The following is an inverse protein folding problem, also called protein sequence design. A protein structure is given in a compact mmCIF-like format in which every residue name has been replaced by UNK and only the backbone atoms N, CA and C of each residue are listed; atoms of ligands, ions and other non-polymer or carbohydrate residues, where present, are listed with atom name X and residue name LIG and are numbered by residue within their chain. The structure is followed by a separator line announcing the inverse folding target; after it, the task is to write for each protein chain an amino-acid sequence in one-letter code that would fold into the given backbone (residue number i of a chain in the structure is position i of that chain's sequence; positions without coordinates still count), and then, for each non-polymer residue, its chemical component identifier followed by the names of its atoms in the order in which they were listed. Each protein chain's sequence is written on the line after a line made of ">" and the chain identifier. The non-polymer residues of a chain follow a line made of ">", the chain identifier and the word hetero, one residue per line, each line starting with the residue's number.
data_IF_767393505148
#
_entry.id   IF_767393505148
#
_cell.length_a   1.000
_cell.length_b   1.000
_cell.length_c   1.000
_cell.angle_alpha   90.00
_cell.angle_beta   90.00
_cell.angle_gamma   90.00
#
_symmetry.space_group_name_H-M   'P 1'
#
loop_
_entity.id
_entity.type
_entity.pdbx_description
1 polymer ?
#
# COMPACT_ATOMS: atom_id res chain seq x y z
N UNK A 1 -3.62 9.09 -23.25
CA UNK A 1 -5.00 9.11 -23.44
C UNK A 1 -5.58 10.10 -22.26
N UNK A 2 -7.11 10.77 -22.82
CA UNK A 2 -7.92 11.12 -21.51
C UNK A 2 -8.41 9.41 -20.92
N UNK A 3 -8.80 8.72 -21.75
CA UNK A 3 -8.89 6.90 -21.36
C UNK A 3 -7.53 6.53 -20.45
N UNK A 4 -6.13 6.85 -20.92
CA UNK A 4 -5.16 6.62 -19.97
C UNK A 4 -5.05 7.51 -18.97
N UNK A 5 -5.33 8.57 -18.24
CA UNK A 5 -5.34 9.66 -17.29
C UNK A 5 -6.48 9.05 -16.39
N UNK A 6 -7.78 8.30 -17.19
CA UNK A 6 -8.51 7.87 -15.85
C UNK A 6 -8.41 6.59 -15.32
N UNK A 7 -7.61 5.85 -15.71
CA UNK A 7 -6.98 4.44 -15.78
C UNK A 7 -5.87 4.73 -14.25
N UNK A 8 -5.29 5.84 -14.73
CA UNK A 8 -4.50 6.17 -13.24
C UNK A 8 -5.11 7.05 -12.11
N UNK A 9 -6.12 7.45 -12.24
CA UNK A 9 -6.95 7.80 -11.36
C UNK A 9 -7.51 7.11 -10.84
N UNK A 10 -7.86 5.96 -11.49
CA UNK A 10 -8.93 4.49 -10.83
C UNK A 10 -7.49 3.70 -10.03
N UNK A 11 -6.55 3.71 -10.32
CA UNK A 11 -5.35 3.37 -9.43
C UNK A 11 -4.57 3.58 -8.55
N UNK A 12 -4.78 5.09 -8.71
CA UNK A 12 -3.95 5.51 -7.14
C UNK A 12 -5.30 5.99 -6.22
N UNK A 13 -6.54 6.23 -6.66
CA UNK A 13 -7.82 6.24 -5.85
C UNK A 13 -7.64 4.63 -4.89
N UNK A 14 -7.61 3.99 -5.97
CA UNK A 14 -7.73 2.59 -5.50
C UNK A 14 -6.52 2.44 -3.89
N UNK A 15 -5.15 2.51 -4.33
CA UNK A 15 -3.98 2.86 -3.30
C UNK A 15 -4.46 3.60 -2.06
N UNK A 16 -4.69 4.71 -2.61
CA UNK A 16 -5.27 5.33 -1.29
C UNK A 16 -6.16 4.91 -0.57
N UNK A 17 -7.38 4.76 -1.13
CA UNK A 17 -8.44 3.96 -0.68
C UNK A 17 -7.95 2.95 0.69
N UNK A 18 -7.42 2.42 0.05
CA UNK A 18 -7.27 1.16 1.32
C UNK A 18 -6.05 1.52 2.35
N UNK A 19 -5.16 2.48 2.20
CA UNK A 19 -4.55 2.81 3.21
C UNK A 19 -5.60 3.69 4.18
N UNK A 20 -6.12 4.47 3.72
CA UNK A 20 -7.17 5.55 4.40
C UNK A 20 -8.03 4.61 5.25
N UNK A 21 -8.78 3.71 4.54
CA UNK A 21 -9.44 2.64 5.02
C UNK A 21 -9.13 1.88 6.55
N UNK A 22 -7.57 1.51 6.21
CA UNK A 22 -6.77 0.43 6.73
C UNK A 22 -6.57 1.15 8.50
N UNK A 23 -6.01 2.43 7.89
CA UNK A 23 -6.02 3.69 9.04
C UNK A 23 -7.15 3.57 9.73
N UNK A 24 -8.30 4.14 9.76
CA UNK A 24 -9.68 4.69 10.09
C UNK A 24 -10.35 3.38 10.72
N UNK A 25 -10.10 2.01 10.41
CA UNK A 25 -10.58 0.86 11.03
C UNK A 25 -9.44 0.60 12.34
N UNK A 26 -8.32 1.43 12.34
CA UNK A 26 -7.72 0.87 13.73
C UNK A 26 -7.67 1.98 14.19
N UNK A 27 -8.46 3.31 13.97
CA UNK A 27 -8.52 4.24 14.85
C UNK A 27 -6.78 4.94 14.57
N UNK A 28 -6.24 5.09 13.50
CA UNK A 28 -4.81 5.80 13.49
C UNK A 28 -5.11 6.77 12.61
N UNK A 29 -4.54 7.90 13.06
CA UNK A 29 -4.19 9.04 11.61
C UNK A 29 -3.00 8.20 10.82
N UNK A 30 -3.04 9.20 10.17
CA UNK A 30 -1.87 8.96 9.14
C UNK A 30 -0.19 9.17 9.07
N UNK A 31 -0.43 10.34 10.02
CA UNK A 31 0.68 10.61 10.69
C UNK A 31 1.60 9.83 11.78
N UNK A 32 1.03 8.31 12.52
CA UNK A 32 1.03 7.44 13.08
C UNK A 32 1.98 6.32 12.38
N UNK A 33 2.43 6.88 10.90
CA UNK A 33 3.21 5.94 9.69
C UNK A 33 4.47 5.69 10.30
N UNK A 34 5.46 5.35 11.10
CA UNK A 34 6.50 5.21 11.08
C UNK A 34 7.42 4.74 9.85
N UNK A 35 6.62 3.90 8.98
CA UNK A 35 7.32 3.69 7.51
C UNK A 35 6.63 3.52 7.00
N UNK A 36 6.73 3.51 5.49
CA UNK A 36 5.99 2.87 3.96
C UNK A 36 7.28 2.07 3.33
N UNK A 37 6.62 0.89 3.45
CA UNK A 37 7.69 0.29 2.87
C UNK A 37 7.07 -0.36 1.53
N UNK A 38 7.47 0.06 0.15
CA UNK A 38 6.51 -0.28 -1.35
C UNK A 38 7.55 -1.66 -2.08
N UNK A 39 6.99 -2.39 -2.23
CA UNK A 39 7.25 -3.59 -2.54
C UNK A 39 7.01 -4.09 -4.22
N UNK A 40 7.49 -4.98 -5.31
CA UNK A 40 7.03 -4.97 -6.40
C UNK A 40 7.57 -4.42 -7.13
N UNK A 41 7.49 -5.10 -8.95
CA UNK A 41 8.47 -4.52 -9.76
C UNK A 41 7.58 -2.99 -10.38
N UNK A 42 6.14 -2.52 -9.90
CA UNK A 42 5.96 -1.30 -9.88
C UNK A 42 6.72 0.00 -8.86
N UNK A 43 6.42 -0.79 -7.74
CA UNK A 43 6.98 0.12 -6.60
C UNK A 43 8.69 0.27 -6.66
N UNK A 44 9.22 -1.03 -7.55
CA UNK A 44 10.87 -0.88 -7.29
C UNK A 44 11.20 1.13 -8.26
N UNK A 45 9.85 0.81 -8.96
CA UNK A 45 10.42 2.14 -9.79
C UNK A 45 9.51 3.66 -9.95
N UNK A 46 8.59 3.48 -8.64
CA UNK A 46 7.81 4.88 -8.54
C UNK A 46 8.64 5.77 -8.70
N UNK A 47 8.11 6.98 -8.72
CA UNK A 47 8.66 8.06 -8.20
C UNK A 47 7.71 8.50 -7.02
N UNK A 48 8.46 8.37 -6.08
CA UNK A 48 7.85 8.47 -4.35
C UNK A 48 7.12 10.14 -4.25
N UNK A 49 8.00 11.00 -5.00
CA UNK A 49 7.70 12.73 -4.58
C UNK A 49 6.07 12.70 -5.55
N UNK A 50 6.29 11.94 -6.93
CA UNK A 50 5.27 12.46 -7.37
C UNK A 50 3.74 11.27 -7.56
N UNK A 51 4.03 10.06 -6.27
CA UNK A 51 3.21 9.65 -6.18
C UNK A 51 2.47 9.83 -4.79
N UNK A 52 3.17 10.66 -3.93
CA UNK A 52 2.56 11.75 -3.08
C UNK A 52 1.53 12.75 -3.48
N UNK A 53 2.38 13.45 -4.55
CA UNK A 53 1.91 14.39 -5.43
C UNK A 53 0.39 14.35 -6.14
N UNK A 54 0.64 13.48 -6.71
CA UNK A 54 -1.26 13.04 -7.16
C UNK A 54 -2.17 12.03 -6.14
N UNK A 55 -1.25 12.18 -4.95
CA UNK A 55 -2.57 11.50 -3.66
C UNK A 55 -2.25 10.04 -3.99
N UNK A 56 -1.75 9.17 -4.42
CA UNK A 56 -1.81 8.19 -4.25
C UNK A 56 -1.78 7.19 -2.73
N UNK A 57 0.02 8.07 -2.71
CA UNK A 57 0.58 7.53 -1.00
C UNK A 57 0.23 8.61 -0.07
N UNK A 58 0.04 8.26 0.99
CA UNK A 58 0.10 9.46 1.98
C UNK A 58 0.94 10.97 2.05
N UNK A 59 0.83 12.19 2.24
CA UNK A 59 1.78 12.68 2.60
C UNK A 59 2.19 12.75 4.39
N UNK A 60 3.94 12.03 3.68
CA UNK A 60 4.51 11.72 4.96
C UNK A 60 6.24 12.83 4.29
N UNK A 61 7.21 12.57 5.23
CA UNK A 61 7.98 12.82 4.98
C UNK A 61 9.17 11.90 3.97
N UNK A 62 9.84 12.16 3.11
CA UNK A 62 10.42 11.23 1.74
C UNK A 62 11.28 10.30 2.84
N UNK A 63 11.57 10.12 4.12
CA UNK A 63 12.64 9.41 4.70
C UNK A 63 12.07 8.15 5.22
N UNK A 64 10.51 8.43 5.18
CA UNK A 64 9.47 7.57 5.69
C UNK A 64 9.38 5.94 4.76
N UNK A 65 9.75 6.97 3.21
CA UNK A 65 9.46 5.93 2.67
C UNK A 65 10.79 4.96 2.24
N UNK A 66 10.76 3.62 1.48
CA UNK A 66 11.56 2.76 1.31
C UNK A 66 11.32 1.57 0.31
N UNK A 67 11.67 1.61 -0.58
CA UNK A 67 11.59 0.75 -1.71
C UNK A 67 12.26 -0.34 -1.35
N UNK A 68 11.64 -1.56 -1.52
CA UNK A 68 12.75 -3.13 -1.04
C UNK A 68 12.69 -3.93 -2.46
N UNK A 69 11.94 -3.69 -3.62
CA UNK A 69 12.29 -4.31 -4.69
C UNK A 69 11.25 -5.31 -4.85
N UNK A 70 11.46 -6.80 -5.36
CA UNK A 70 10.75 -7.92 -5.36
C UNK A 70 10.02 -8.50 -3.98
N UNK A 71 9.89 -8.22 -3.13
CA UNK A 71 10.08 -8.83 -1.50
C UNK A 71 9.50 -10.42 -1.66
N UNK A 72 8.05 -10.84 -2.18
CA UNK A 72 7.57 -11.68 -2.76
C UNK A 72 8.70 -12.92 -3.14
N UNK A 73 9.78 -12.53 -4.20
CA UNK A 73 10.54 -13.05 -4.43
C UNK A 73 11.60 -13.54 -3.73
N UNK A 74 12.23 -12.64 -3.02
CA UNK A 74 13.38 -12.70 -1.99
C UNK A 74 12.73 -14.06 -0.51
N UNK A 75 11.18 -13.57 -0.53
CA UNK A 75 10.72 -13.96 0.72
C UNK A 75 10.46 -15.81 0.54
N UNK A 76 10.11 -15.98 -0.97
CA UNK A 76 10.54 -17.34 -1.65
C UNK A 76 11.82 -18.09 -1.42
N UNK A 77 12.77 -17.23 -1.72
CA UNK A 77 13.71 -17.81 -1.24
C UNK A 77 15.05 -17.89 0.06
N UNK A 78 13.77 -16.95 0.96
CA UNK A 78 14.24 -17.26 2.29
C UNK A 78 13.07 -18.47 2.97
N UNK A 79 12.55 -19.07 2.50
CA UNK A 79 11.60 -20.00 3.53
C UNK A 79 11.97 -20.82 2.89
N UNK A 80 12.62 -21.33 1.16
CA UNK A 80 13.28 -22.18 0.52
C UNK A 80 14.28 -22.27 1.02
N UNK A 81 15.26 -22.03 1.37
CA UNK A 81 16.86 -22.35 2.19
C UNK A 81 16.71 -22.26 3.71
N UNK A 82 15.74 -21.76 4.49
CA UNK A 82 15.73 -22.14 5.89
C UNK A 82 14.52 -22.77 6.36
N UNK A 83 14.48 -23.29 7.29
CA UNK A 83 13.63 -24.16 7.82
C UNK A 83 12.53 -23.30 9.03
N UNK A 84 13.63 -22.38 9.49
CA UNK A 84 13.57 -21.38 10.82
C UNK A 84 12.93 -20.16 10.13
N UNK A 85 13.29 -19.88 8.64
CA UNK A 85 12.44 -18.45 8.60
C UNK A 85 10.88 -19.35 7.76
N UNK A 86 10.76 -20.18 7.32
CA UNK A 86 9.56 -20.89 6.91
C UNK A 86 9.11 -21.12 8.49
N UNK A 87 8.95 -21.38 9.32
CA UNK A 87 8.12 -21.19 10.64
C UNK A 87 8.13 -20.08 10.86
N UNK A 88 8.75 -19.18 10.77
CA UNK A 88 8.38 -17.44 11.25
C UNK A 88 7.64 -16.95 10.05
N UNK A 89 7.61 -17.37 8.65
CA UNK A 89 6.35 -16.66 7.93
C UNK A 89 5.24 -17.00 8.07
N UNK A 90 5.20 -18.69 8.45
CA UNK A 90 3.76 -19.02 9.13
C UNK A 90 3.31 -18.44 10.47
N UNK A 91 4.23 -18.43 11.32
CA UNK A 91 3.55 -17.62 12.53
C UNK A 91 2.90 -16.36 12.15
N UNK A 92 3.76 -15.80 11.49
CA UNK A 92 3.49 -14.39 10.98
C UNK A 92 1.72 -14.03 9.96
N UNK A 93 2.34 -15.03 9.14
CA UNK A 93 0.95 -15.06 8.50
C UNK A 93 -0.61 -15.67 9.34
N UNK A 94 -0.39 -16.37 10.23
CA UNK A 94 -1.60 -16.52 11.78
C UNK A 94 -1.64 -14.90 12.28
N UNK A 95 -1.05 -14.06 12.18
CA UNK A 95 -1.02 -12.59 12.89
C UNK A 95 -1.81 -11.70 12.04
N UNK A 96 -1.59 -11.55 10.51
CA UNK A 96 -2.45 -11.14 9.51
C UNK A 96 -4.23 -11.26 9.58
N UNK A 97 -4.94 -10.73 9.52
CA UNK A 97 -6.44 -10.09 9.18
C UNK A 97 -6.73 -9.63 7.99
N UNK A 98 -7.51 -10.30 7.64
CA UNK A 98 -8.03 -9.69 6.00
C UNK A 98 -9.43 -8.56 6.57
N UNK A 99 -9.42 -7.44 5.57
CA UNK A 99 -10.68 -6.56 5.97
C UNK A 99 -10.61 -6.45 4.66
N UNK A 100 -11.98 -6.66 4.43
CA UNK A 100 -12.52 -6.93 2.98
C UNK A 100 -13.56 -5.05 3.11
N UNK A 101 -12.29 -4.43 2.35
CA UNK A 101 -12.79 -2.90 1.86
C UNK A 101 -13.58 -2.50 1.13
N UNK A 102 -14.29 -3.35 0.35
CA UNK A 102 -15.41 -2.92 -0.57
C UNK A 102 -16.69 -3.63 0.18
N UNK A 103 -16.65 -3.96 1.25
CA UNK A 103 -17.93 -3.92 2.54
C UNK A 103 -18.09 -3.07 3.52
N UNK A 104 -16.72 -1.79 3.80
CA UNK A 104 -16.71 -1.13 4.31
C UNK A 104 -17.71 0.32 3.91
N UNK A 105 -18.86 0.73 4.71
CA UNK A 105 -19.89 1.74 4.47
C UNK A 105 -18.90 2.81 3.46
N UNK A 106 -17.68 3.35 4.00
CA UNK A 106 -16.85 4.42 3.47
C UNK A 106 -16.64 3.92 2.24
N UNK A 107 -16.26 3.50 2.08
CA UNK A 107 -15.46 2.50 0.34
C UNK A 107 -15.72 3.33 -0.69
N UNK A 108 -16.93 3.50 -1.23
CA UNK A 108 -17.12 4.27 -2.68
C UNK A 108 -17.35 6.25 -2.36
N UNK A 109 -17.41 6.47 -0.86
CA UNK A 109 -17.18 7.90 -0.63
C UNK A 109 -15.82 8.01 -0.23
N UNK A 110 -14.80 7.41 0.04
CA UNK A 110 -13.28 7.70 0.05
C UNK A 110 -12.83 7.49 -1.12
N UNK A 111 -13.36 6.31 -2.33
CA UNK A 111 -12.95 5.76 -3.37
C UNK A 111 -13.01 7.01 -3.89
N UNK A 112 -13.76 7.58 -4.14
CA UNK A 112 -14.49 8.79 -5.36
C UNK A 112 -13.95 10.13 -4.77
N UNK A 113 -13.79 10.08 -3.60
CA UNK A 113 -12.57 11.72 -2.68
C UNK A 113 -11.36 11.17 -3.35
N UNK A 114 -10.57 9.90 -3.50
CA UNK A 114 -9.19 9.76 -3.76
C UNK A 114 -9.14 9.66 -5.76
N UNK A 115 -10.29 9.76 -5.81
CA UNK A 115 -10.14 9.96 -7.63
C UNK A 115 -9.25 11.26 -8.10
N UNK A 116 -9.58 12.48 -6.98
CA UNK A 116 -9.55 13.68 -7.46
C UNK A 116 -7.93 14.16 -7.70
N UNK A 117 -7.73 14.57 -8.42
CA UNK A 117 -5.63 15.35 -8.63
C UNK A 117 -5.46 16.12 -7.60
N UNK A 118 -4.71 15.94 -6.90
CA UNK A 118 -4.44 17.12 -5.53
C UNK A 118 -5.26 16.68 -4.27
#
# INVERSE_FOLDING_TARGET
>A
TQRDVREVQLAKAAIRTGIDLLLAANDRPTGDIDQVIIAGAFGTYIDVPSAIAIGMLPELPLDRFRQVGNAAGMGAKLVLLSQNKRAEARALGNLVRYMELASDPRFNSTFVQATWLG
#
